data_IF_945215555199
#
_entry.id   IF_945215555199
#
_cell.length_a   1.000
_cell.length_b   1.000
_cell.length_c   1.000
_cell.angle_alpha   90.00
_cell.angle_beta   90.00
_cell.angle_gamma   90.00
#
_symmetry.space_group_name_H-M   'P 1'
#
loop_
_entity.id
_entity.type
_entity.pdbx_description
1 polymer ?
#
# COMPACT_ATOMS: atom_id res chain seq x y z
N UNK A 1 -11.28 -10.01 18.98
CA UNK A 1 -10.05 -10.97 18.62
C UNK A 1 -10.31 -12.59 19.07
N UNK A 2 -11.19 -12.63 18.62
CA UNK A 2 -11.57 -14.24 18.34
C UNK A 2 -11.39 -14.45 16.49
N UNK A 3 -10.88 -13.05 15.61
CA UNK A 3 -10.83 -13.41 14.46
C UNK A 3 -9.62 -13.85 13.41
N UNK A 4 -8.58 -13.71 13.99
CA UNK A 4 -7.02 -14.35 14.32
C UNK A 4 -6.52 -15.51 13.60
N UNK A 5 -7.50 -16.47 14.12
CA UNK A 5 -6.43 -17.95 14.03
C UNK A 5 -7.35 -19.09 13.06
N UNK A 6 -8.08 -18.58 12.43
CA UNK A 6 -8.67 -19.54 11.44
C UNK A 6 -8.47 -19.26 9.46
N UNK A 7 -6.81 -19.05 9.67
CA UNK A 7 -6.32 -18.44 8.24
C UNK A 7 -4.81 -19.72 7.80
N UNK A 8 -5.31 -20.66 8.66
CA UNK A 8 -3.91 -21.71 8.10
C UNK A 8 -4.42 -23.01 7.75
N UNK A 9 -4.53 -23.31 6.25
CA UNK A 9 -5.38 -24.17 5.81
C UNK A 9 -4.49 -24.78 4.68
N UNK A 10 -4.15 -26.48 4.47
CA UNK A 10 -3.49 -26.72 3.94
C UNK A 10 -3.80 -27.83 2.53
N UNK A 11 -3.70 -28.30 1.55
CA UNK A 11 -3.95 -28.76 0.39
C UNK A 11 -4.60 -28.38 -0.49
N UNK A 12 -5.00 -28.32 -1.75
CA UNK A 12 -4.05 -29.17 -2.74
C UNK A 12 -3.60 -28.81 -4.05
N UNK A 13 -3.47 -30.64 -4.93
CA UNK A 13 -2.84 -30.82 -6.20
C UNK A 13 -3.25 -30.11 -7.30
N UNK A 14 -1.78 -29.82 -8.45
CA UNK A 14 -2.24 -30.04 -9.60
C UNK A 14 -3.99 -29.87 -10.38
N UNK A 15 -3.30 -29.34 -11.31
CA UNK A 15 -3.83 -29.48 -12.98
C UNK A 15 -2.64 -29.08 -14.30
N UNK A 16 -2.19 -30.21 -15.00
CA UNK A 16 -1.15 -30.07 -15.90
C UNK A 16 -1.94 -29.93 -17.38
N UNK A 17 -1.92 -28.78 -18.53
CA UNK A 17 -2.00 -28.90 -19.51
C UNK A 17 -0.93 -28.44 -20.49
N UNK A 18 -0.37 -29.46 -21.16
CA UNK A 18 -0.13 -29.47 -22.88
C UNK A 18 0.84 -28.06 -22.96
N UNK A 19 2.65 -29.04 -22.83
CA UNK A 19 3.37 -28.93 -24.44
C UNK A 19 2.91 -28.88 -25.92
N UNK A 20 3.58 -27.81 -26.38
CA UNK A 20 3.92 -28.16 -28.03
C UNK A 20 4.95 -27.21 -28.59
N UNK A 21 5.26 -25.91 -28.03
CA UNK A 21 6.38 -24.88 -28.85
C UNK A 21 7.67 -25.02 -28.35
N UNK A 22 7.77 -25.45 -27.37
CA UNK A 22 9.42 -25.76 -26.86
C UNK A 22 10.18 -26.65 -26.90
N UNK A 23 10.40 -27.39 -28.37
CA UNK A 23 11.10 -28.39 -28.62
C UNK A 23 12.36 -27.34 -29.38
N UNK A 24 11.55 -25.82 -30.07
CA UNK A 24 12.90 -25.55 -30.92
C UNK A 24 14.10 -24.67 -30.22
N UNK A 25 13.60 -24.18 -29.16
CA UNK A 25 14.11 -22.75 -28.44
C UNK A 25 15.50 -23.78 -26.96
N UNK A 26 14.85 -25.05 -26.66
CA UNK A 26 15.78 -25.94 -25.83
C UNK A 26 16.67 -26.23 -26.28
N UNK A 27 16.89 -26.85 -27.79
CA UNK A 27 18.29 -27.25 -28.36
C UNK A 27 18.84 -26.20 -28.67
N UNK A 28 18.50 -25.22 -28.72
CA UNK A 28 19.46 -23.58 -29.14
C UNK A 28 20.00 -22.91 -27.92
N UNK A 29 19.59 -23.32 -26.39
CA UNK A 29 19.78 -22.86 -25.30
C UNK A 29 21.11 -23.91 -24.87
N UNK A 30 20.62 -25.09 -25.35
CA UNK A 30 21.44 -26.13 -24.63
C UNK A 30 23.07 -26.03 -25.24
N UNK A 31 23.00 -25.74 -26.88
CA UNK A 31 23.93 -25.39 -27.67
C UNK A 31 24.99 -23.92 -27.07
N UNK A 32 24.34 -22.88 -26.39
CA UNK A 32 25.04 -21.96 -25.70
C UNK A 32 25.73 -22.33 -24.60
N UNK A 33 24.96 -23.01 -23.84
CA UNK A 33 25.32 -23.63 -22.45
C UNK A 33 26.59 -24.21 -22.77
N UNK A 34 26.64 -25.27 -23.74
CA UNK A 34 28.01 -26.29 -24.03
C UNK A 34 29.28 -25.32 -24.58
N UNK A 35 29.33 -23.79 -25.35
CA UNK A 35 30.12 -23.11 -25.42
C UNK A 35 30.45 -22.06 -24.65
N UNK A 36 29.90 -22.13 -23.51
CA UNK A 36 29.91 -20.77 -22.44
C UNK A 36 30.73 -21.75 -21.13
N UNK A 37 30.68 -23.07 -21.03
CA UNK A 37 31.68 -23.99 -20.14
C UNK A 37 32.76 -23.92 -20.58
N UNK A 38 33.49 -24.27 -21.74
CA UNK A 38 34.75 -24.13 -22.79
C UNK A 38 35.21 -23.04 -22.50
N UNK A 39 34.41 -21.71 -22.34
CA UNK A 39 34.97 -20.51 -22.38
C UNK A 39 35.01 -19.72 -20.99
N UNK A 40 34.76 -20.48 -20.17
CA UNK A 40 34.52 -19.75 -18.37
C UNK A 40 33.09 -19.26 -18.12
N UNK A 41 32.55 -19.12 -19.06
CA UNK A 41 30.91 -18.12 -19.41
C UNK A 41 29.82 -18.38 -18.51
N UNK A 42 29.28 -18.81 -17.68
CA UNK A 42 27.55 -19.24 -17.33
C UNK A 42 27.18 -18.50 -17.87
N UNK A 43 26.18 -19.28 -19.10
CA UNK A 43 24.90 -18.25 -19.22
C UNK A 43 23.61 -18.74 -18.65
N UNK A 44 23.29 -17.35 -18.14
CA UNK A 44 22.12 -17.62 -17.17
C UNK A 44 20.68 -17.29 -17.92
N UNK A 45 20.06 -18.20 -17.77
CA UNK A 45 18.40 -18.05 -18.87
C UNK A 45 17.78 -17.50 -17.83
N UNK A 46 16.65 -17.11 -18.42
CA UNK A 46 15.76 -15.93 -17.52
C UNK A 46 14.46 -17.03 -17.25
N UNK A 47 14.45 -18.53 -17.74
CA UNK A 47 13.63 -19.47 -17.28
C UNK A 47 12.98 -19.94 -16.00
N UNK A 48 13.99 -19.56 -14.93
CA UNK A 48 13.34 -19.69 -13.32
C UNK A 48 12.07 -18.37 -13.06
N UNK A 49 12.92 -17.05 -13.97
CA UNK A 49 12.02 -15.84 -13.58
C UNK A 49 10.46 -16.51 -14.46
N UNK A 50 10.35 -16.61 -15.57
CA UNK A 50 9.05 -16.50 -16.44
C UNK A 50 8.62 -18.37 -16.03
N UNK A 51 8.87 -19.11 -14.95
CA UNK A 51 8.14 -20.06 -14.22
C UNK A 51 7.35 -19.59 -12.85
N UNK A 52 7.92 -18.56 -12.25
CA UNK A 52 8.17 -17.61 -10.99
C UNK A 52 7.07 -16.71 -11.19
N UNK A 53 6.74 -15.94 -12.56
CA UNK A 53 6.04 -14.74 -12.75
C UNK A 53 4.69 -14.73 -12.83
N UNK A 54 4.40 -16.04 -12.92
CA UNK A 54 2.84 -16.46 -12.92
C UNK A 54 2.64 -16.38 -11.43
N UNK A 55 3.18 -16.95 -10.41
CA UNK A 55 3.12 -17.14 -9.09
C UNK A 55 2.95 -16.05 -8.02
N UNK A 56 3.82 -15.04 -8.44
CA UNK A 56 3.57 -13.72 -7.84
C UNK A 56 3.85 -12.65 -8.18
N UNK A 57 3.43 -11.12 -7.65
CA UNK A 57 2.87 -10.34 -8.13
C UNK A 57 3.77 -9.14 -8.87
N UNK A 58 4.80 -9.20 -8.49
CA UNK A 58 6.49 -8.43 -8.51
C UNK A 58 7.59 -8.93 -8.04
N UNK A 59 8.28 -9.28 -9.38
CA UNK A 59 9.98 -9.90 -8.87
C UNK A 59 10.42 -9.18 -9.32
N UNK A 60 11.72 -8.62 -8.91
CA UNK A 60 12.90 -8.19 -9.03
C UNK A 60 13.55 -9.29 -10.57
N UNK A 61 13.62 -8.57 -11.96
CA UNK A 61 14.10 -9.49 -12.81
C UNK A 61 15.70 -9.85 -12.68
N UNK A 62 16.08 -8.56 -12.05
CA UNK A 62 17.89 -9.30 -12.05
C UNK A 62 18.51 -10.37 -11.40
N UNK A 63 17.64 -11.26 -10.57
CA UNK A 63 17.67 -12.03 -9.99
C UNK A 63 17.74 -13.74 -10.89
N UNK A 64 17.28 -13.69 -11.48
CA UNK A 64 16.67 -14.47 -12.80
C UNK A 64 18.09 -14.88 -13.46
N UNK A 65 18.85 -13.74 -13.58
CA UNK A 65 20.45 -13.69 -14.43
C UNK A 65 21.99 -14.33 -13.77
N UNK A 66 21.11 -14.56 -12.16
CA UNK A 66 22.36 -15.64 -11.43
C UNK A 66 22.24 -16.85 -11.48
N UNK A 67 23.43 -17.24 -11.14
CA UNK A 67 23.75 -18.78 -11.56
C UNK A 67 22.85 -19.50 -10.16
N UNK A 68 22.69 -19.04 -9.22
CA UNK A 68 22.21 -19.41 -7.81
C UNK A 68 20.78 -18.69 -7.37
N UNK A 69 19.88 -18.59 -8.66
CA UNK A 69 18.90 -18.08 -8.48
C UNK A 69 17.93 -19.26 -7.89
N UNK A 70 18.27 -20.76 -8.51
CA UNK A 70 16.92 -21.68 -7.14
C UNK A 70 17.07 -21.49 -5.86
N UNK A 71 18.98 -21.07 -5.34
CA UNK A 71 18.70 -21.08 -4.11
C UNK A 71 18.22 -19.72 -3.46
N UNK A 72 18.21 -18.76 -4.17
CA UNK A 72 17.66 -17.43 -3.65
C UNK A 72 16.17 -17.44 -3.48
N UNK A 73 15.43 -18.01 -4.18
CA UNK A 73 13.80 -18.51 -4.57
C UNK A 73 14.04 -19.30 -3.18
N UNK A 74 14.68 -20.41 -3.18
CA UNK A 74 14.23 -20.89 -1.65
C UNK A 74 13.88 -20.54 -0.62
N UNK A 75 15.08 -19.42 -0.16
CA UNK A 75 15.95 -18.68 0.70
C UNK A 75 14.70 -17.51 0.66
N UNK A 76 14.35 -16.99 -0.34
CA UNK A 76 13.59 -16.04 0.07
C UNK A 76 11.60 -16.46 0.82
N UNK A 77 11.53 -17.59 -0.06
CA UNK A 77 10.31 -18.56 0.67
C UNK A 77 10.64 -18.77 2.36
N UNK A 78 11.27 -19.16 2.03
CA UNK A 78 11.67 -19.67 3.71
C UNK A 78 11.60 -18.33 4.56
N UNK A 79 12.73 -16.86 4.19
CA UNK A 79 12.97 -15.89 4.74
C UNK A 79 11.03 -15.37 4.64
N UNK A 80 9.95 -15.37 4.39
CA UNK A 80 9.10 -15.23 4.33
C UNK A 80 8.11 -15.72 5.25
N UNK A 81 8.56 -16.77 5.54
CA UNK A 81 7.01 -18.26 6.21
C UNK A 81 8.12 -17.64 7.69
N UNK A 82 9.39 -17.24 7.91
CA UNK A 82 9.82 -17.04 8.91
C UNK A 82 9.43 -15.98 9.35
N UNK A 83 9.28 -14.44 8.90
CA UNK A 83 8.95 -13.38 8.95
C UNK A 83 6.87 -13.30 9.20
N UNK A 84 6.15 -14.54 8.33
CA UNK A 84 4.95 -14.65 8.92
C UNK A 84 5.07 -15.10 10.61
N UNK A 85 5.67 -16.15 10.53
CA UNK A 85 5.26 -17.06 11.55
C UNK A 85 6.15 -16.07 13.23
N UNK A 86 6.99 -14.69 12.79
CA UNK A 86 7.50 -14.06 13.88
C UNK A 86 6.69 -13.22 14.25
N UNK A 87 5.90 -12.44 12.96
CA UNK A 87 4.86 -11.48 13.51
C UNK A 87 3.93 -11.97 14.35
N UNK A 88 3.42 -13.02 13.46
CA UNK A 88 2.05 -14.06 14.61
C UNK A 88 2.96 -14.55 16.10
N UNK A 89 3.72 -14.59 16.33
CA UNK A 89 4.49 -15.20 17.17
C UNK A 89 4.45 -14.07 18.31
N UNK A 90 4.94 -12.52 17.99
CA UNK A 90 5.42 -11.86 18.51
C UNK A 90 3.64 -10.90 19.04
N UNK A 91 2.91 -10.99 18.24
CA UNK A 91 1.97 -10.49 18.32
C UNK A 91 0.94 -11.56 19.40
N UNK A 92 0.99 -12.62 19.33
CA UNK A 92 0.73 -13.53 20.77
C UNK A 92 1.06 -13.18 21.53
N UNK A 93 2.33 -13.00 21.98
CA UNK A 93 3.21 -12.77 23.38
C UNK A 93 3.30 -11.98 23.91
N UNK A 94 2.38 -10.49 23.53
CA UNK A 94 1.95 -9.15 24.20
C UNK A 94 2.83 -8.38 24.99
N UNK A 95 3.88 -8.98 25.14
CA UNK A 95 4.82 -8.35 25.76
C UNK A 95 6.45 -7.22 25.53
N UNK A 96 6.52 -7.92 24.10
CA UNK A 96 7.36 -6.94 23.66
C UNK A 96 7.20 -6.24 21.75
N UNK A 97 7.46 -5.05 22.38
CA UNK A 97 7.51 -4.26 21.05
C UNK A 97 8.53 -4.10 20.31
N UNK A 98 9.41 -4.63 20.91
CA UNK A 98 10.64 -5.08 20.37
C UNK A 98 10.54 -5.59 19.20
N UNK A 99 9.76 -7.17 19.13
CA UNK A 99 9.62 -8.61 18.78
C UNK A 99 8.98 -8.51 17.07
N UNK A 100 8.01 -7.48 17.42
CA UNK A 100 7.18 -6.38 16.55
C UNK A 100 7.78 -5.83 15.72
N UNK A 101 8.23 -5.02 16.66
CA UNK A 101 9.50 -3.97 15.37
C UNK A 101 10.29 -4.62 14.62
N UNK A 102 11.27 -5.86 15.12
CA UNK A 102 12.30 -6.54 14.78
C UNK A 102 11.31 -7.19 13.40
N UNK A 103 10.76 -7.77 13.23
CA UNK A 103 9.89 -8.78 12.15
C UNK A 103 9.67 -7.53 11.15
N UNK A 104 8.86 -6.90 11.45
CA UNK A 104 8.58 -5.28 10.74
C UNK A 104 9.54 -4.67 9.92
N UNK A 105 10.90 -4.64 10.92
CA UNK A 105 12.15 -4.11 9.96
C UNK A 105 12.75 -5.20 8.82
N UNK A 106 12.44 -6.58 9.21
CA UNK A 106 12.70 -7.60 8.15
C UNK A 106 12.22 -7.40 7.43
N UNK A 107 10.54 -7.21 7.32
CA UNK A 107 10.26 -7.10 6.12
C UNK A 107 9.81 -5.99 5.01
N UNK A 108 10.23 -5.12 5.77
CA UNK A 108 10.75 -3.53 4.67
C UNK A 108 11.83 -4.73 4.46
N UNK A 109 13.21 -5.25 4.64
CA UNK A 109 14.30 -5.40 4.06
C UNK A 109 13.75 -6.35 3.15
N UNK A 110 12.68 -7.53 3.30
CA UNK A 110 12.56 -8.04 2.14
C UNK A 110 12.14 -7.76 1.33
N UNK A 111 11.07 -6.70 1.40
CA UNK A 111 10.42 -5.89 0.21
C UNK A 111 11.26 -5.14 -0.67
N UNK A 112 12.53 -4.69 0.21
CA UNK A 112 13.61 -3.41 -0.80
C UNK A 112 14.71 -4.84 -1.54
N UNK A 113 14.36 -6.16 -1.09
CA UNK A 113 15.29 -7.10 -1.86
C UNK A 113 14.51 -7.27 -2.53
N UNK A 114 13.22 -8.33 -2.51
CA UNK A 114 12.83 -9.01 -3.26
C UNK A 114 11.53 -8.30 -3.78
N UNK A 115 11.12 -7.21 -3.41
CA UNK A 115 9.93 -6.33 -3.93
C UNK A 115 8.11 -7.59 -3.22
N UNK A 116 7.47 -7.58 -4.61
CA UNK A 116 6.40 -8.40 -3.86
C UNK A 116 5.98 -9.86 -4.59
N UNK A 117 7.61 -10.42 -3.87
CA UNK A 117 7.54 -12.03 -4.32
C UNK A 117 6.40 -12.74 -3.22
N UNK A 118 5.34 -12.58 -2.65
CA UNK A 118 4.30 -13.40 -2.30
C UNK A 118 3.06 -13.33 -3.04
N UNK A 119 1.87 -14.28 -2.29
CA UNK A 119 0.73 -14.22 -3.24
C UNK A 119 -0.32 -13.20 -2.50
N UNK A 120 -1.06 -12.70 -3.59
CA UNK A 120 -2.13 -11.55 -3.40
C UNK A 120 -2.38 -11.83 -1.84
N UNK A 121 -3.07 -12.78 -1.28
CA UNK A 121 -3.68 -13.33 -0.11
C UNK A 121 -3.12 -12.87 0.62
N UNK A 122 -1.93 -13.26 0.81
CA UNK A 122 -0.60 -13.04 1.98
C UNK A 122 -0.54 -11.46 1.91
N UNK A 123 -0.87 -10.62 0.48
CA UNK A 123 -0.48 -9.31 0.37
C UNK A 123 -1.54 -8.34 1.66
N UNK A 124 -2.81 -9.08 1.42
CA UNK A 124 -3.75 -8.67 1.81
C UNK A 124 -3.60 -8.47 3.29
N UNK A 125 -3.24 -9.66 3.97
CA UNK A 125 -3.27 -9.90 5.60
C UNK A 125 -2.25 -9.10 6.05
N UNK A 126 -1.24 -9.18 5.20
CA UNK A 126 0.08 -8.00 5.47
C UNK A 126 0.00 -6.51 5.64
N UNK A 127 -1.26 -6.03 4.95
CA UNK A 127 -1.18 -4.79 4.84
C UNK A 127 -3.04 -4.47 6.17
N UNK A 128 -3.75 -5.70 6.16
CA UNK A 128 -4.77 -5.71 7.48
C UNK A 128 -4.16 -5.30 8.45
N UNK A 129 -3.39 -6.65 8.51
CA UNK A 129 -2.22 -6.83 9.77
C UNK A 129 -1.47 -5.28 9.97
N UNK A 130 -0.42 -4.49 9.49
CA UNK A 130 0.35 -3.31 9.86
C UNK A 130 -0.75 -2.17 10.08
N UNK A 131 -2.22 -2.04 9.36
CA UNK A 131 -3.01 -1.03 9.55
C UNK A 131 -3.78 -1.27 11.43
N UNK A 132 -3.73 -2.99 11.54
CA UNK A 132 -4.20 -2.51 12.69
C UNK A 132 -3.33 -2.28 13.75
N UNK A 133 -1.38 -2.51 13.41
CA UNK A 133 -0.70 -2.05 14.31
C UNK A 133 -0.88 -0.61 14.21
N UNK A 134 -1.39 0.39 13.56
CA UNK A 134 -1.55 1.44 13.35
C UNK A 134 -2.03 1.95 14.39
N UNK A 135 -3.24 1.65 14.56
CA UNK A 135 -4.66 1.71 14.79
C UNK A 135 -4.63 1.60 16.39
N UNK A 136 -3.81 0.40 17.02
CA UNK A 136 -3.51 -0.19 18.15
C UNK A 136 -3.54 1.34 19.10
N UNK A 137 -3.58 1.11 20.79
CA UNK A 137 -3.48 2.49 21.07
C UNK A 137 -2.45 2.28 21.99
N UNK A 138 -2.09 0.61 22.30
CA UNK A 138 -1.41 0.49 22.86
C UNK A 138 0.37 0.47 22.72
N UNK A 139 0.72 0.18 21.46
CA UNK A 139 1.83 0.52 20.90
C UNK A 139 3.09 1.79 21.32
N UNK A 140 4.11 1.62 21.35
CA UNK A 140 4.95 2.90 21.37
C UNK A 140 5.16 3.28 20.39
N UNK A 141 5.45 4.76 20.13
CA UNK A 141 5.22 5.72 18.95
C UNK A 141 6.23 4.79 17.79
N UNK A 142 7.65 4.43 17.88
CA UNK A 142 8.69 3.56 17.49
C UNK A 142 7.96 2.85 16.61
N UNK A 143 7.09 2.08 17.21
CA UNK A 143 6.58 0.83 16.31
C UNK A 143 5.44 1.47 15.53
N UNK A 144 4.57 2.26 15.83
CA UNK A 144 3.47 3.04 14.93
C UNK A 144 4.15 3.95 13.74
N UNK A 145 5.47 4.48 14.04
CA UNK A 145 6.28 5.10 13.04
C UNK A 145 6.56 4.30 12.02
N UNK A 146 7.36 3.23 12.47
CA UNK A 146 7.53 2.15 11.62
C UNK A 146 6.66 1.32 10.83
N UNK A 147 5.22 1.04 11.08
CA UNK A 147 4.31 1.18 10.49
C UNK A 147 3.97 1.66 9.35
N UNK A 148 3.63 2.55 9.52
CA UNK A 148 3.17 4.16 8.98
C UNK A 148 4.12 4.06 7.68
N UNK A 149 5.55 3.92 7.80
CA UNK A 149 6.03 3.77 7.06
C UNK A 149 6.38 2.54 6.01
N UNK A 150 5.99 1.36 6.50
CA UNK A 150 5.51 0.01 6.14
C UNK A 150 4.43 0.22 5.13
N UNK A 151 3.56 0.63 5.59
CA UNK A 151 2.22 0.26 4.95
C UNK A 151 2.59 1.61 3.71
N UNK A 152 2.71 2.66 3.73
CA UNK A 152 3.31 3.18 2.55
C UNK A 152 3.90 2.26 1.40
N UNK A 153 5.00 1.20 2.02
CA UNK A 153 5.46 0.72 1.34
C UNK A 153 5.02 -0.60 0.33
N UNK A 154 3.80 -0.90 1.42
CA UNK A 154 2.92 -2.13 0.97
C UNK A 154 2.09 -2.11 0.06
N UNK A 155 1.40 -0.38 -0.28
CA UNK A 155 0.17 -0.03 -0.52
C UNK A 155 1.26 0.36 -1.95
N UNK A 156 0.61 -0.47 -2.78
CA UNK A 156 1.24 0.03 -4.40
C UNK A 156 0.21 0.02 -5.31
N UNK A 157 -0.58 1.25 -6.37
CA UNK A 157 -1.56 1.45 -6.71
C UNK A 157 -1.90 0.82 -7.78
N UNK A 158 -0.52 0.30 -8.81
CA UNK A 158 -0.26 -0.64 -9.36
C UNK A 158 -0.59 -2.39 -9.46
N UNK A 159 -0.39 -2.57 -7.94
CA UNK A 159 -0.96 -3.87 -7.34
C UNK A 159 -2.08 -4.69 -7.01
N UNK A 160 -2.62 -3.57 -6.07
CA UNK A 160 -3.55 -3.40 -5.36
C UNK A 160 -4.67 -2.13 -5.79
N UNK A 161 -5.79 -3.11 -5.85
CA UNK A 161 -6.86 -1.84 -5.93
C UNK A 161 -7.71 -2.55 -5.12
N UNK A 162 -8.83 -0.87 -4.94
CA UNK A 162 -9.89 -0.82 -3.87
C UNK A 162 -10.79 -2.25 -4.13
N UNK A 163 -10.98 -2.66 -5.32
CA UNK A 163 -11.46 -4.21 -5.71
C UNK A 163 -11.13 -5.19 -4.58
N UNK A 164 -9.69 -5.21 -4.53
CA UNK A 164 -9.00 -6.63 -3.44
C UNK A 164 -9.60 -6.28 -2.20
N UNK A 165 -9.34 -4.88 -1.98
CA UNK A 165 -9.25 -4.51 -0.23
C UNK A 165 -10.11 -3.30 -0.11
N UNK A 166 -10.73 -3.47 0.94
CA UNK A 166 -11.01 -2.19 1.87
C UNK A 166 -11.30 -2.00 3.15
N UNK A 167 -10.44 -0.24 3.75
CA UNK A 167 -9.76 -0.43 5.03
C UNK A 167 -11.12 0.53 5.16
N UNK A 168 -11.74 0.47 6.54
CA UNK A 168 -12.42 1.67 7.25
C UNK A 168 -11.28 2.56 7.32
N UNK A 169 -12.31 4.10 7.12
CA UNK A 169 -11.71 5.33 6.85
C UNK A 169 -11.95 5.69 8.46
N UNK A 170 -12.69 5.53 9.42
CA UNK A 170 -13.16 6.32 10.37
C UNK A 170 -12.29 5.94 11.53
N UNK A 171 -11.72 4.82 12.12
CA UNK A 171 -10.81 4.24 12.98
C UNK A 171 -9.08 5.37 12.98
N UNK A 172 -8.98 5.64 11.52
CA UNK A 172 -7.61 6.32 11.26
C UNK A 172 -7.71 7.74 11.45
N UNK A 173 -8.86 7.93 11.00
CA UNK A 173 -9.33 9.44 11.14
C UNK A 173 -9.53 10.24 12.70
N UNK A 174 -10.28 9.03 13.25
CA UNK A 174 -10.22 9.35 15.06
C UNK A 174 -8.75 9.77 15.32
N UNK A 175 -7.41 8.80 14.99
CA UNK A 175 -6.56 8.78 15.33
C UNK A 175 -5.64 10.23 14.92
N UNK A 176 -5.97 10.31 13.45
CA UNK A 176 -5.44 11.61 13.07
C UNK A 176 -5.71 12.91 13.84
N UNK A 177 -7.42 13.14 14.36
CA UNK A 177 -7.70 13.97 14.90
C UNK A 177 -7.02 14.00 16.21
N UNK A 178 -6.69 12.78 16.96
CA UNK A 178 -6.17 13.17 18.54
C UNK A 178 -5.10 13.73 18.09
N UNK A 179 -3.96 13.27 17.40
CA UNK A 179 -2.46 13.74 16.54
C UNK A 179 -2.25 15.03 16.12
N UNK A 180 -3.25 15.30 15.86
CA UNK A 180 -2.99 16.63 15.01
C UNK A 180 -3.58 18.07 15.67
N UNK A 181 -4.85 17.61 16.20
CA UNK A 181 -5.76 18.74 17.09
C UNK A 181 -5.95 18.66 18.27
N UNK A 182 -5.97 17.62 19.34
CA UNK A 182 -5.68 17.52 20.58
C UNK A 182 -4.43 17.47 20.86
N UNK A 183 -4.36 16.89 22.44
CA UNK A 183 -3.27 16.63 23.03
C UNK A 183 -2.11 16.21 22.48
N UNK A 184 -2.29 15.37 21.73
CA UNK A 184 -1.32 14.32 21.22
C UNK A 184 -0.30 13.69 22.01
N UNK A 185 -1.13 12.59 23.21
CA UNK A 185 -0.43 12.46 24.66
C UNK A 185 0.29 11.10 24.10
N UNK A 186 1.16 10.86 22.98
CA UNK A 186 1.42 9.93 22.33
C UNK A 186 3.01 10.49 22.12
N UNK A 187 2.96 11.86 21.35
CA UNK A 187 3.93 12.88 20.78
C UNK A 187 4.51 11.43 19.26
N UNK A 188 3.69 11.36 18.81
CA UNK A 188 3.06 11.04 17.23
C UNK A 188 3.38 12.09 16.36
N UNK A 189 4.28 11.53 15.72
CA UNK A 189 4.51 12.62 14.23
C UNK A 189 3.47 12.23 13.20
N UNK A 190 3.09 14.33 12.99
CA UNK A 190 1.43 14.12 11.95
C UNK A 190 2.33 14.03 10.41
N UNK A 191 3.51 14.15 10.29
CA UNK A 191 3.36 14.25 9.20
C UNK A 191 3.79 12.57 8.71
N UNK A 192 4.19 11.63 9.61
CA UNK A 192 4.75 10.45 9.38
C UNK A 192 3.06 9.66 9.13
N UNK A 193 1.98 9.98 10.01
CA UNK A 193 0.26 9.82 9.93
C UNK A 193 -0.03 10.28 8.73
N UNK A 194 -0.09 11.47 8.50
CA UNK A 194 -0.98 12.01 7.29
C UNK A 194 -0.21 11.35 5.76
N UNK A 195 1.50 10.93 5.57
CA UNK A 195 1.65 9.87 4.69
C UNK A 195 1.25 8.65 4.49
N UNK A 196 1.06 8.01 5.82
CA UNK A 196 0.23 6.72 5.74
C UNK A 196 -1.11 6.68 5.25
N UNK A 197 -1.89 7.99 5.35
CA UNK A 197 -3.60 8.09 5.84
C UNK A 197 -3.64 8.00 4.42
N UNK A 198 -2.49 9.10 3.05
CA UNK A 198 -2.63 9.52 1.76
C UNK A 198 -2.52 8.15 1.03
N UNK A 199 -1.62 7.38 1.20
CA UNK A 199 -1.35 5.68 1.01
C UNK A 199 -2.53 5.06 1.06
N UNK A 200 -3.48 4.88 1.98
CA UNK A 200 -4.48 4.54 2.88
C UNK A 200 -5.80 4.59 1.84
N UNK A 201 -6.03 5.73 2.07
CA UNK A 201 -7.00 6.36 1.21
C UNK A 201 -7.98 6.25 0.16
N UNK A 202 -6.86 5.64 -1.06
CA UNK A 202 -7.09 5.08 -1.76
C UNK A 202 -7.91 3.44 -1.66
N UNK A 203 -7.71 2.96 -0.75
CA UNK A 203 -8.75 1.71 -0.21
C UNK A 203 -9.60 2.19 0.49
N UNK A 204 -10.00 3.09 0.50
CA UNK A 204 -11.49 3.22 1.42
C UNK A 204 -12.79 3.19 0.32
N UNK A 205 -13.41 2.43 0.86
CA UNK A 205 -14.68 2.12 0.45
C UNK A 205 -15.48 3.84 -0.64
N UNK A 206 -16.13 3.02 -1.49
CA UNK A 206 -16.88 4.70 -2.48
C UNK A 206 -17.87 5.26 -1.82
N UNK A 207 -18.50 4.72 -0.48
CA UNK A 207 -19.39 5.44 0.02
C UNK A 207 -18.52 6.60 1.03
N UNK A 208 -17.50 6.18 1.40
CA UNK A 208 -16.41 7.03 2.70
C UNK A 208 -16.71 8.30 2.20
N UNK A 209 -15.87 9.17 0.72
CA UNK A 209 -16.30 10.08 0.21
C UNK A 209 -17.51 10.83 0.86
N UNK A 210 -18.83 10.24 0.55
CA UNK A 210 -19.69 11.53 1.79
C UNK A 210 -19.63 11.50 2.84
N UNK A 211 -19.01 10.69 3.67
CA UNK A 211 -19.44 10.27 4.97
C UNK A 211 -18.33 11.01 5.52
N UNK A 212 -17.27 11.06 5.35
CA UNK A 212 -16.32 12.17 5.41
C UNK A 212 -16.22 13.49 4.84
N UNK A 213 -17.19 14.07 4.15
CA UNK A 213 -17.49 15.49 3.59
C UNK A 213 -18.15 16.04 4.40
N UNK A 214 -19.42 14.77 4.84
CA UNK A 214 -20.29 15.35 6.50
C UNK A 214 -19.88 15.64 7.36
N UNK A 215 -19.09 14.93 7.88
CA UNK A 215 -18.18 15.02 9.06
C UNK A 215 -17.14 16.19 8.81
N UNK A 216 -16.54 17.02 7.80
CA UNK A 216 -15.63 17.94 7.86
C UNK A 216 -16.33 19.18 7.00
N UNK A 217 -17.72 19.04 6.77
CA UNK A 217 -18.38 20.25 6.09
C UNK A 217 -18.83 21.66 7.59
N UNK A 218 -19.20 21.01 8.57
CA UNK A 218 -19.54 22.03 9.61
C UNK A 218 -17.84 22.86 10.09
N UNK A 219 -16.73 22.45 10.01
CA UNK A 219 -15.58 23.03 9.46
C UNK A 219 -15.17 24.62 8.56
N UNK A 220 -16.69 24.39 7.54
CA UNK A 220 -16.58 25.16 6.37
C UNK A 220 -16.30 26.51 7.00
N UNK A 221 -16.06 27.92 7.20
CA UNK A 221 -16.20 28.97 7.56
C UNK A 221 -14.79 29.87 7.45
N UNK A 222 -15.09 31.03 6.10
CA UNK A 222 -14.06 31.38 5.13
C UNK A 222 -13.57 32.18 6.37
N UNK A 223 -14.64 32.82 7.34
CA UNK A 223 -14.12 34.59 7.87
C UNK A 223 -12.96 33.72 9.35
N UNK A 224 -12.81 32.36 9.64
CA UNK A 224 -12.14 32.07 10.68
C UNK A 224 -11.12 30.90 9.76
N UNK A 225 -9.69 31.54 9.56
CA UNK A 225 -8.77 31.03 9.06
C UNK A 225 -8.77 29.52 9.99
N UNK A 226 -8.51 29.47 11.34
CA UNK A 226 -7.71 28.03 11.52
C UNK A 226 -9.23 27.15 11.41
N UNK A 227 -10.61 27.28 11.19
CA UNK A 227 -11.15 26.30 10.72
C UNK A 227 -11.41 25.97 9.33
N UNK A 228 -11.18 27.17 8.09
CA UNK A 228 -10.97 26.22 6.69
C UNK A 228 -9.66 25.81 6.86
N UNK A 229 -8.71 26.26 7.61
CA UNK A 229 -7.37 25.61 7.47
C UNK A 229 -8.11 24.17 7.57
N UNK A 230 -8.26 24.14 8.79
CA UNK A 230 -8.43 22.63 9.52
C UNK A 230 -9.54 21.32 8.54
N UNK A 231 -10.37 22.35 7.81
CA UNK A 231 -11.36 21.97 6.57
C UNK A 231 -10.24 21.33 5.25
N UNK A 232 -9.51 22.74 4.78
CA UNK A 232 -8.58 21.64 3.75
C UNK A 232 -8.01 21.04 3.70
N UNK A 233 -7.47 20.71 5.44
CA UNK A 233 -6.00 20.21 5.57
C UNK A 233 -6.77 18.27 5.66
N UNK A 234 -7.78 18.35 6.30
CA UNK A 234 -8.44 16.91 6.78
C UNK A 234 -9.33 16.67 5.09
N UNK A 235 -9.58 17.62 4.50
CA UNK A 235 -9.98 17.11 2.85
C UNK A 235 -8.66 17.03 2.12
N UNK A 236 -8.37 17.08 2.11
CA UNK A 236 -6.95 16.82 1.40
C UNK A 236 -6.40 15.43 2.18
N UNK A 237 -5.97 15.12 3.41
CA UNK A 237 -5.89 13.87 3.75
C UNK A 237 -6.38 12.81 3.51
N UNK A 238 -7.73 12.68 3.48
CA UNK A 238 -8.97 11.60 3.38
C UNK A 238 -9.94 11.65 2.74
N UNK A 239 -10.07 12.78 1.29
CA UNK A 239 -10.90 12.26 0.74
C UNK A 239 -10.18 11.72 -1.05
N UNK A 240 -10.61 10.62 -0.57
CA UNK A 240 -10.22 9.81 -2.15
C UNK A 240 -10.02 10.94 -3.44
N UNK A 241 -9.08 10.93 -3.93
CA UNK A 241 -9.17 11.29 -5.40
C UNK A 241 -9.16 11.00 -6.55
N UNK A 242 -8.70 9.72 -6.32
CA UNK A 242 -8.01 8.75 -7.73
C UNK A 242 -9.50 7.63 -7.72
N UNK A 243 -10.13 8.37 -8.98
CA UNK A 243 -11.06 7.27 -9.02
C UNK A 243 -11.70 7.09 -10.98
N UNK A 244 -12.99 6.41 -11.24
CA UNK A 244 -12.89 6.96 -12.43
C UNK A 244 -13.37 7.70 -12.65
N UNK A 245 -14.02 7.97 -14.26
CA UNK A 245 -14.83 8.74 -14.38
C UNK A 245 -16.52 9.06 -13.77
N UNK A 246 -16.80 7.57 -14.17
CA UNK A 246 -18.27 7.05 -13.63
C UNK A 246 -18.58 7.61 -11.87
N UNK A 247 -17.26 6.82 -11.63
CA UNK A 247 -17.13 7.17 -9.96
C UNK A 247 -17.06 8.39 -9.47
N UNK A 248 -16.50 8.83 -10.00
CA UNK A 248 -16.04 10.50 -9.82
C UNK A 248 -17.43 11.36 -9.67
N UNK A 249 -18.82 11.14 -10.50
CA UNK A 249 -19.42 11.56 -11.06
C UNK A 249 -20.77 11.56 -9.82
N UNK A 250 -20.42 10.09 -9.13
CA UNK A 250 -21.74 9.34 -8.73
C UNK A 250 -21.18 10.00 -6.76
N UNK A 251 -19.71 8.99 -6.85
CA UNK A 251 -19.01 9.43 -5.59
C UNK A 251 -18.19 10.41 -4.63
N UNK A 252 -17.65 11.36 -6.41
CA UNK A 252 -16.38 11.60 -5.72
C UNK A 252 -16.59 13.38 -6.15
N UNK A 253 -16.07 13.73 -7.27
CA UNK A 253 -16.21 15.14 -7.44
C UNK A 253 -17.36 15.91 -7.54
N UNK A 254 -18.67 14.76 -8.15
CA UNK A 254 -19.70 15.73 -8.04
C UNK A 254 -20.58 16.06 -7.06
N UNK A 255 -20.12 15.61 -5.53
CA UNK A 255 -20.05 15.55 -4.87
C UNK A 255 -19.94 16.88 -4.12
N UNK A 256 -18.50 17.43 -4.33
CA UNK A 256 -18.00 18.63 -3.91
C UNK A 256 -16.88 19.99 -4.51
N UNK A 257 -16.62 19.63 -5.79
CA UNK A 257 -16.22 20.23 -6.90
C UNK A 257 -16.61 21.57 -6.97
N UNK A 258 -18.17 21.55 -7.06
CA UNK A 258 -18.91 23.19 -7.19
C UNK A 258 -18.87 23.96 -5.62
N UNK A 259 -18.91 23.34 -4.85
CA UNK A 259 -18.48 23.69 -3.07
C UNK A 259 -17.07 24.10 -3.29
N UNK A 260 -16.26 23.50 -3.54
CA UNK A 260 -14.63 24.03 -3.60
C UNK A 260 -14.41 25.20 -4.31
N UNK A 261 -14.66 25.08 -5.91
CA UNK A 261 -14.53 25.91 -6.77
C UNK A 261 -14.99 27.33 -6.22
N UNK A 262 -16.29 27.60 -5.89
CA UNK A 262 -17.20 28.81 -4.80
C UNK A 262 -16.03 29.20 -4.11
N UNK A 263 -15.09 28.74 -3.35
CA UNK A 263 -14.72 28.63 -2.05
C UNK A 263 -13.65 29.92 -2.58
N UNK A 264 -13.06 29.01 -3.82
CA UNK A 264 -11.88 29.40 -4.43
C UNK A 264 -12.06 30.63 -5.38
N UNK A 265 -13.16 31.12 -5.96
CA UNK A 265 -13.41 32.27 -6.59
C UNK A 265 -13.51 33.21 -6.13
N UNK A 266 -14.44 32.93 -4.62
CA UNK A 266 -14.84 33.58 -3.07
C UNK A 266 -13.91 34.99 -2.80
N UNK A 267 -12.99 34.08 -2.54
CA UNK A 267 -11.33 34.61 -1.83
C UNK A 267 -10.46 35.30 -2.31
N UNK A 268 -10.43 36.34 -2.32
CA UNK A 268 -9.60 37.31 -3.50
C UNK A 268 -8.19 37.04 -2.29
N UNK A 269 -7.29 36.44 -3.08
CA UNK A 269 -5.89 36.04 -2.77
C UNK A 269 -5.49 36.59 -1.49
N UNK A 270 -4.82 35.70 -0.94
CA UNK A 270 -3.76 36.08 0.96
C UNK A 270 -4.20 34.91 1.74
N UNK A 271 -5.02 33.65 1.64
CA UNK A 271 -5.25 33.17 2.87
C UNK A 271 -4.49 31.86 2.44
N UNK A 272 -3.85 31.28 3.52
CA UNK A 272 -3.44 30.48 4.62
C UNK A 272 -3.44 28.62 3.52
N UNK A 273 -4.64 28.54 3.34
CA UNK A 273 -5.27 27.50 3.02
C UNK A 273 -5.60 27.45 1.79
N UNK A 274 -5.64 28.63 0.70
CA UNK A 274 -5.61 28.53 -1.03
C UNK A 274 -4.98 27.87 -1.62
N UNK A 275 -3.71 27.62 -1.24
CA UNK A 275 -2.65 27.34 -1.78
C UNK A 275 -2.50 25.39 -1.61
N UNK A 276 -3.81 25.14 -0.94
CA UNK A 276 -4.03 23.70 -0.32
C UNK A 276 -5.16 23.29 -1.68
N UNK A 277 -5.92 24.33 -1.81
CA UNK A 277 -7.26 23.44 -2.72
C UNK A 277 -6.30 23.73 -4.01
N UNK A 278 -5.77 24.79 -4.48
CA UNK A 278 -4.80 24.19 -5.61
C UNK A 278 -4.40 22.99 -5.73
N UNK A 279 -3.54 22.53 -4.68
CA UNK A 279 -3.25 21.21 -4.54
C UNK A 279 -4.15 20.06 -4.45
N UNK A 280 -5.38 20.20 -4.18
CA UNK A 280 -6.43 19.45 -4.69
C UNK A 280 -6.94 19.43 -5.79
N UNK A 281 -6.76 20.47 -6.36
CA UNK A 281 -7.33 20.73 -7.99
C UNK A 281 -6.18 20.40 -8.88
N UNK A 282 -5.18 19.90 -8.92
CA UNK A 282 -4.15 19.82 -9.50
C UNK A 282 -3.69 18.28 -9.22
N UNK A 283 -4.27 17.58 -7.87
CA UNK A 283 -3.91 16.41 -7.92
C UNK A 283 -5.57 15.45 -8.43
N UNK A 284 -6.49 16.11 -8.68
CA UNK A 284 -8.00 15.89 -9.75
C UNK A 284 -7.57 15.55 -11.11
N UNK A 285 -6.52 16.60 -11.55
CA UNK A 285 -6.50 17.02 -12.88
C UNK A 285 -5.28 16.30 -12.89
N UNK A 286 -4.09 15.57 -12.31
CA UNK A 286 -3.31 14.83 -12.49
C UNK A 286 -3.96 13.26 -13.19
N UNK A 287 -4.97 12.60 -12.92
CA UNK A 287 -5.91 11.38 -13.05
C UNK A 287 -5.50 11.27 -14.87
N UNK A 288 -4.99 9.82 -15.07
CA UNK A 288 -4.88 9.50 -16.19
C UNK A 288 -6.37 9.37 -16.86
N UNK A 289 -7.45 9.29 -16.14
CA UNK A 289 -8.37 8.91 -16.36
C UNK A 289 -9.45 10.16 -17.04
N UNK A 290 -9.08 11.28 -16.93
CA UNK A 290 -9.92 12.68 -17.01
C UNK A 290 -9.94 12.87 -18.62
N UNK A 291 -8.20 12.75 -18.93
CA UNK A 291 -7.70 13.32 -20.15
C UNK A 291 -8.32 12.64 -21.47
N UNK A 292 -8.98 11.49 -21.64
CA UNK A 292 -9.82 10.42 -22.85
C UNK A 292 -11.21 11.46 -22.82
N UNK A 293 -11.23 12.17 -22.84
CA UNK A 293 -12.33 13.49 -23.51
C UNK A 293 -12.04 14.34 -25.04
#
# INVERSE_FOLDING_TARGET
MRGLLTLIGLSDRCEVLNTDDEYDDEAKTKLKEEEGERNGYMYTNAEGYLRDKRKFQRTRREYSYLPYYENISRNASFWLEQIKAGLAASTLSYTTDSGISFWMNQLSQYLNRFYYRFSKADHIKLIKFVYNVILEPDYDRRLIHKACSLIKTLINDEIIKRNDLTLPWRPIYDLYIEVTYQRNCKDLDTTNIRSAILAVKELFPLTATKEILDEIRPFIDVWNDYAMAKFVSLFSAFVPLKMSSEEHDLYGAGQWYEEMWYFYNFVEVNSSWESRIQHVFSAYAFQPSIFFL
#
